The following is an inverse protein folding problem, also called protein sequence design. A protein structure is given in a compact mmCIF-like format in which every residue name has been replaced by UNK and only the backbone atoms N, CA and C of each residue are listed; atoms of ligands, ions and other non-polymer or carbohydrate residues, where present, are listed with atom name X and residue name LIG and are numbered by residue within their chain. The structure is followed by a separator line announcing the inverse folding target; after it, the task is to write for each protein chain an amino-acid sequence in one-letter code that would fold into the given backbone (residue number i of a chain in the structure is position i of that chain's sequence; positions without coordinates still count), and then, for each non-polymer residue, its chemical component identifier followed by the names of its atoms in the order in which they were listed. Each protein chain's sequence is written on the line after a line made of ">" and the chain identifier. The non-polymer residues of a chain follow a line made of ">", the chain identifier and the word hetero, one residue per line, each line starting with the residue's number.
data_IF_554016244788
#
_entry.id   IF_554016244788
#
_cell.length_a   1.000
_cell.length_b   1.000
_cell.length_c   1.000
_cell.angle_alpha   90.00
_cell.angle_beta   90.00
_cell.angle_gamma   90.00
#
_symmetry.space_group_name_H-M   'P 1'
#
loop_
_entity.id
_entity.type
_entity.pdbx_description
1 polymer ?
#
# COMPACT_ATOMS: atom_id res chain seq x y z
N UNK A 1 -26.45 31.59 45.48
CA UNK A 1 -25.93 32.72 46.26
C UNK A 1 -24.71 31.87 47.32
N UNK A 2 -23.73 31.38 47.27
CA UNK A 2 -23.20 30.60 48.45
C UNK A 2 -22.21 31.35 49.13
N UNK A 3 -22.34 31.42 50.71
CA UNK A 3 -22.43 32.47 51.74
C UNK A 3 -20.59 32.24 52.16
N UNK A 4 -19.46 31.46 51.64
CA UNK A 4 -18.48 31.76 52.34
C UNK A 4 -17.45 31.53 50.80
N UNK A 5 -17.39 32.45 49.99
CA UNK A 5 -16.25 32.39 49.25
C UNK A 5 -14.70 32.92 50.31
N UNK A 6 -13.75 32.22 50.70
CA UNK A 6 -12.69 33.23 50.99
C UNK A 6 -12.60 33.35 49.86
N UNK A 7 -11.78 35.26 50.01
CA UNK A 7 -11.06 36.13 49.37
C UNK A 7 -9.86 34.99 48.85
N UNK A 8 -9.70 34.05 48.02
CA UNK A 8 -8.38 33.85 47.70
C UNK A 8 -7.44 34.59 47.21
N UNK A 9 -6.61 35.43 47.93
CA UNK A 9 -5.00 36.09 47.52
C UNK A 9 -5.23 36.64 46.65
N UNK A 10 -5.82 37.88 46.29
CA UNK A 10 -6.10 38.52 45.10
C UNK A 10 -4.83 39.07 44.72
N UNK A 11 -3.59 38.53 44.97
CA UNK A 11 -2.67 39.35 44.72
C UNK A 11 -0.83 39.37 45.32
N UNK A 12 -0.91 37.86 45.37
CA UNK A 12 0.50 36.83 45.54
C UNK A 12 1.57 37.33 44.48
N UNK A 13 2.63 37.23 44.58
CA UNK A 13 3.92 37.33 43.70
C UNK A 13 3.66 35.95 43.26
N UNK A 14 3.18 35.05 43.70
CA UNK A 14 3.00 33.89 42.96
C UNK A 14 2.25 33.73 41.93
N UNK A 15 0.89 33.96 42.26
CA UNK A 15 -0.25 34.45 41.14
C UNK A 15 0.07 35.18 39.66
N UNK A 16 1.07 36.61 40.39
CA UNK A 16 1.56 37.02 38.92
C UNK A 16 2.82 36.25 38.32
N UNK A 17 3.47 35.54 39.02
CA UNK A 17 4.74 34.92 38.66
C UNK A 17 3.91 33.58 37.29
N UNK A 18 3.26 33.09 37.93
CA UNK A 18 2.19 32.22 36.89
C UNK A 18 1.55 32.97 36.22
N UNK A 19 0.75 34.00 36.30
CA UNK A 19 0.00 34.57 34.48
C UNK A 19 1.58 35.27 34.09
N UNK A 20 2.23 35.33 34.64
CA UNK A 20 3.75 36.50 33.38
C UNK A 20 3.78 34.31 32.62
N UNK A 21 4.11 33.34 33.15
CA UNK A 21 4.23 32.38 32.58
C UNK A 21 3.40 31.80 31.77
N UNK A 22 2.27 31.52 32.28
CA UNK A 22 1.34 31.47 31.38
C UNK A 22 0.93 32.23 30.34
N UNK A 23 1.13 33.48 29.91
CA UNK A 23 1.68 34.79 29.05
C UNK A 23 2.51 34.38 27.80
N UNK A 24 4.28 33.97 29.03
CA UNK A 24 4.74 33.60 27.89
C UNK A 24 4.83 32.09 26.98
N UNK A 25 4.32 31.32 27.74
CA UNK A 25 4.14 29.88 26.79
C UNK A 25 2.62 30.01 25.93
N UNK A 26 2.04 30.63 26.21
CA UNK A 26 1.17 31.42 25.22
C UNK A 26 1.29 31.89 23.82
N UNK A 27 2.58 32.61 23.49
CA UNK A 27 3.05 33.12 22.76
C UNK A 27 3.88 31.69 21.86
N UNK A 28 4.12 30.64 22.45
CA UNK A 28 4.92 29.46 22.15
C UNK A 28 3.72 28.34 21.31
N UNK A 29 4.50 27.71 20.44
CA UNK A 29 4.14 26.44 19.02
C UNK A 29 4.83 25.80 19.50
N UNK A 30 3.99 24.65 20.06
CA UNK A 30 4.16 23.03 20.05
C UNK A 30 3.98 22.18 19.18
N UNK A 31 2.43 21.99 19.02
CA UNK A 31 1.50 21.52 18.22
C UNK A 31 0.40 22.04 17.68
N UNK A 32 0.02 21.44 16.97
CA UNK A 32 -1.64 21.81 16.13
C UNK A 32 -2.27 21.34 15.43
N UNK A 33 -3.80 20.92 15.42
CA UNK A 33 -4.25 20.28 14.31
C UNK A 33 -4.02 21.34 12.94
N UNK A 34 -3.82 21.05 12.26
CA UNK A 34 -4.39 21.49 10.65
C UNK A 34 -4.52 20.45 9.60
N UNK A 35 -5.25 22.01 8.50
CA UNK A 35 -5.75 21.29 7.25
C UNK A 35 -4.66 21.25 6.28
N UNK A 36 -4.61 20.24 5.02
CA UNK A 36 -3.71 21.11 3.58
C UNK A 36 -4.40 21.94 3.37
N UNK A 37 -3.99 22.44 2.48
CA UNK A 37 -4.58 23.51 1.10
C UNK A 37 -3.76 23.29 0.06
N UNK A 38 -2.32 23.10 0.26
CA UNK A 38 -1.40 22.83 -1.09
C UNK A 38 -0.41 22.17 -0.21
N UNK A 39 -0.26 21.65 -1.76
CA UNK A 39 0.84 20.10 -1.74
C UNK A 39 2.13 20.77 -2.92
N UNK A 40 3.35 21.24 -2.38
CA UNK A 40 4.52 21.91 -3.60
C UNK A 40 5.69 21.02 -3.46
N UNK A 41 5.92 21.08 -4.36
CA UNK A 41 7.36 20.02 -5.09
C UNK A 41 6.83 18.62 -5.33
N UNK A 42 8.14 17.81 -5.04
CA UNK A 42 7.97 16.10 -5.62
C UNK A 42 9.02 15.96 -4.29
N UNK A 43 8.63 14.49 -3.84
CA UNK A 43 9.31 13.62 -2.94
C UNK A 43 11.16 13.80 -3.94
N UNK A 44 12.17 14.06 -3.26
CA UNK A 44 12.27 14.40 -1.63
C UNK A 44 11.93 15.35 -0.83
N UNK A 45 11.90 16.89 -1.92
CA UNK A 45 11.60 18.10 -1.31
C UNK A 45 10.16 18.19 -1.20
N UNK A 46 9.07 17.50 -1.04
CA UNK A 46 7.67 17.69 -0.90
C UNK A 46 7.69 18.47 0.19
N UNK A 47 6.70 19.58 0.24
CA UNK A 47 6.31 20.42 1.18
C UNK A 47 4.49 20.75 1.07
N UNK A 48 4.44 21.08 2.25
CA UNK A 48 2.90 21.27 2.62
C UNK A 48 2.53 22.61 2.83
N UNK A 49 1.41 22.85 2.39
CA UNK A 49 0.81 24.60 3.12
C UNK A 49 -0.25 24.47 3.66
N UNK A 50 -0.42 24.90 5.10
CA UNK A 50 -1.53 24.18 5.72
C UNK A 50 -2.12 25.23 6.56
N UNK A 51 -3.40 24.99 6.80
CA UNK A 51 -4.78 26.08 7.69
C UNK A 51 -4.62 25.44 9.60
N UNK A 52 -3.94 25.71 10.36
CA UNK A 52 -4.18 25.22 11.87
C UNK A 52 -5.73 25.49 11.54
N UNK A 53 -6.44 24.25 12.78
CA UNK A 53 -7.78 24.61 12.19
C UNK A 53 -8.08 24.99 14.01
N UNK A 54 -7.59 24.99 15.00
CA UNK A 54 -7.99 25.73 16.09
C UNK A 54 -7.45 27.39 15.86
N UNK A 55 -8.25 28.21 15.99
CA UNK A 55 -8.61 29.41 15.84
C UNK A 55 -7.92 30.32 17.39
N UNK A 56 -7.33 30.99 17.02
CA UNK A 56 -6.95 32.35 17.91
C UNK A 56 -7.71 32.69 18.30
N UNK A 57 -7.83 33.00 20.00
CA UNK A 57 -8.86 33.95 20.72
C UNK A 57 -7.98 35.40 20.87
N UNK A 58 -9.02 36.32 20.72
CA UNK A 58 -8.59 37.78 21.42
C UNK A 58 -8.88 37.54 23.29
N UNK A 59 -8.46 38.88 23.48
CA UNK A 59 -8.39 39.24 25.27
C UNK A 59 -9.74 38.69 25.65
N UNK A 60 -10.85 39.16 24.52
CA UNK A 60 -12.25 38.80 24.93
C UNK A 60 -13.30 37.72 24.25
N UNK A 61 -12.34 36.81 24.01
CA UNK A 61 -12.58 35.54 23.54
C UNK A 61 -13.35 35.38 22.59
N UNK A 62 -13.15 36.61 21.83
CA UNK A 62 -13.54 35.94 19.74
C UNK A 62 -12.91 35.35 19.16
N UNK A 63 -13.11 34.84 18.50
CA UNK A 63 -12.59 34.09 17.60
C UNK A 63 -11.36 35.49 16.85
N UNK A 64 -9.99 34.69 16.40
CA UNK A 64 -9.12 35.74 15.76
C UNK A 64 -8.43 34.35 14.50
N UNK A 65 -9.70 34.39 13.09
CA UNK A 65 -8.78 33.24 12.60
C UNK A 65 -7.69 32.74 12.36
N UNK A 66 -7.47 32.06 11.59
CA UNK A 66 -6.28 31.18 11.38
C UNK A 66 -5.49 32.03 10.67
N UNK A 67 -4.42 31.50 10.29
CA UNK A 67 -3.20 32.04 9.01
C UNK A 67 -2.25 30.54 8.67
N UNK A 68 -2.45 30.70 7.64
CA UNK A 68 -1.82 29.59 6.65
C UNK A 68 -0.20 29.46 6.95
N UNK A 69 0.48 28.36 7.00
CA UNK A 69 1.51 28.28 7.42
C UNK A 69 2.37 27.82 6.19
N UNK A 70 3.32 27.79 5.46
CA UNK A 70 3.59 27.50 4.58
C UNK A 70 4.99 27.12 4.11
N UNK A 71 5.33 26.13 3.43
CA UNK A 71 6.49 25.24 2.74
C UNK A 71 6.75 24.16 3.98
N UNK A 72 6.04 23.43 4.48
CA UNK A 72 5.91 22.78 5.61
C UNK A 72 6.66 21.60 5.28
N UNK A 73 7.52 20.67 5.88
CA UNK A 73 8.28 19.43 4.78
C UNK A 73 7.31 18.70 5.33
N UNK A 74 7.31 17.19 5.06
CA UNK A 74 6.18 16.71 5.30
C UNK A 74 6.85 15.55 6.11
N UNK A 75 6.68 14.89 7.05
CA UNK A 75 7.50 13.67 7.59
C UNK A 75 6.67 12.26 7.36
N UNK A 76 8.29 11.51 6.61
CA UNK A 76 7.59 10.13 6.22
C UNK A 76 8.24 9.09 7.18
N UNK A 77 7.41 7.93 7.53
CA UNK A 77 8.22 6.47 7.90
C UNK A 77 9.34 6.47 6.82
N UNK A 78 10.83 6.68 7.34
CA UNK A 78 11.70 5.99 6.47
C UNK A 78 13.39 5.48 6.99
N UNK A 79 13.50 4.71 6.82
CA UNK A 79 14.95 4.20 7.64
C UNK A 79 15.87 4.20 6.26
N UNK A 80 16.96 4.52 5.91
CA UNK A 80 17.76 4.37 4.77
C UNK A 80 17.10 4.37 3.57
N UNK A 81 17.28 3.39 2.67
CA UNK A 81 16.55 3.24 1.18
C UNK A 81 15.47 2.96 1.12
N UNK A 82 14.92 2.47 2.68
CA UNK A 82 13.33 2.17 2.41
C UNK A 82 12.20 2.92 3.14
N UNK A 83 11.13 3.15 2.74
CA UNK A 83 10.11 4.09 3.19
C UNK A 83 8.80 3.52 2.97
N UNK A 84 7.48 3.60 3.70
CA UNK A 84 6.85 3.90 3.88
C UNK A 84 5.92 5.36 2.67
N UNK A 85 5.34 5.43 1.85
CA UNK A 85 5.18 6.66 1.45
C UNK A 85 3.73 6.78 1.30
N UNK A 86 3.38 8.12 1.54
CA UNK A 86 2.03 8.37 1.75
C UNK A 86 1.65 10.04 1.76
N UNK A 87 2.05 10.17 0.58
CA UNK A 87 2.33 11.71 0.16
C UNK A 87 0.96 12.48 0.48
N UNK A 88 0.56 13.38 0.93
CA UNK A 88 -0.75 14.15 1.49
C UNK A 88 -1.30 14.74 0.17
N UNK A 89 -2.68 15.09 0.29
CA UNK A 89 -3.38 15.52 -0.84
C UNK A 89 -4.18 16.98 0.30
N UNK A 90 -4.47 17.72 -0.70
CA UNK A 90 -5.28 18.62 -0.21
C UNK A 90 -6.21 18.44 0.39
N UNK A 91 -6.97 19.23 1.80
CA UNK A 91 -7.95 18.53 2.42
C UNK A 91 -7.43 17.72 4.06
N UNK A 92 -6.44 16.89 3.89
CA UNK A 92 -6.07 16.09 4.56
C UNK A 92 -5.60 16.95 6.33
N UNK A 93 -6.13 16.23 7.13
CA UNK A 93 -5.99 16.91 8.19
C UNK A 93 -5.15 15.85 9.05
N UNK A 94 -4.04 16.91 9.45
CA UNK A 94 -2.64 15.63 10.44
C UNK A 94 -2.39 17.11 11.42
N UNK A 95 -1.39 16.71 11.58
CA UNK A 95 -0.61 17.34 13.38
C UNK A 95 0.62 17.84 12.66
N UNK A 96 0.71 19.27 12.93
CA UNK A 96 2.41 20.04 12.61
C UNK A 96 3.04 19.92 13.91
N UNK A 97 4.46 19.41 13.84
CA UNK A 97 5.00 18.94 15.30
C UNK A 97 6.29 20.52 15.11
N UNK A 98 5.82 20.98 16.36
CA UNK A 98 6.72 22.21 16.36
C UNK A 98 8.44 22.07 16.68
N UNK A 99 9.19 22.66 16.07
CA UNK A 99 11.04 22.38 16.62
C UNK A 99 10.77 23.58 17.78
N UNK A 100 12.01 23.45 18.59
CA UNK A 100 12.15 24.36 19.43
C UNK A 100 13.15 25.84 18.82
N UNK A 101 13.90 25.17 17.84
CA UNK A 101 15.10 26.12 17.52
C UNK A 101 14.46 25.96 15.67
N UNK A 102 15.25 27.34 14.94
CA UNK A 102 14.67 27.72 13.82
C UNK A 102 15.62 26.00 13.15
N UNK A 103 14.71 25.78 12.45
CA UNK A 103 15.88 24.64 11.40
C UNK A 103 16.03 24.86 10.54
N UNK A 104 15.83 25.85 9.32
CA UNK A 104 15.88 26.24 8.31
C UNK A 104 17.29 26.08 7.41
N UNK A 105 18.20 26.27 8.08
CA UNK A 105 19.44 25.85 7.62
C UNK A 105 19.86 24.12 7.73
N UNK A 106 19.60 23.67 8.83
CA UNK A 106 19.72 22.03 8.84
C UNK A 106 19.00 21.23 7.79
N UNK A 107 17.46 21.65 7.88
CA UNK A 107 16.71 21.13 6.20
C UNK A 107 17.83 21.60 5.13
N UNK A 108 18.23 22.05 5.38
CA UNK A 108 18.87 22.59 3.80
C UNK A 108 20.21 21.78 3.47
N UNK A 109 20.43 21.63 4.32
CA UNK A 109 22.39 21.19 4.88
C UNK A 109 22.29 20.06 5.21
N UNK A 110 21.28 19.09 5.83
CA UNK A 110 21.34 18.04 6.77
C UNK A 110 22.26 17.31 7.10
N UNK A 111 23.11 18.09 8.25
CA UNK A 111 24.42 18.26 8.78
C UNK A 111 24.17 19.55 10.18
N UNK A 112 24.75 18.77 11.05
CA UNK A 112 25.46 19.72 12.33
C UNK A 112 25.46 21.18 11.76
N UNK A 113 24.43 22.56 12.41
CA UNK A 113 24.10 23.76 11.81
C UNK A 113 23.68 24.37 12.67
N UNK A 114 24.20 25.42 12.86
CA UNK A 114 23.38 26.68 13.99
C UNK A 114 22.20 27.29 13.41
N UNK A 115 21.37 27.62 14.80
CA UNK A 115 20.23 27.53 14.02
C UNK A 115 20.04 29.32 13.26
N UNK A 116 19.16 29.85 12.08
CA UNK A 116 19.91 30.31 10.94
C UNK A 116 18.90 31.55 11.74
N UNK A 117 18.32 31.64 12.86
CA UNK A 117 17.12 32.85 13.33
C UNK A 117 17.47 32.08 14.51
N UNK A 118 17.31 33.19 16.14
CA UNK A 118 16.82 32.85 17.61
C UNK A 118 15.11 32.84 17.68
N UNK A 119 14.76 32.87 16.34
CA UNK A 119 13.15 32.13 16.61
C UNK A 119 13.27 30.60 17.16
N UNK A 120 12.20 30.61 18.41
CA UNK A 120 11.49 29.52 18.88
C UNK A 120 10.55 29.36 18.66
N UNK A 121 9.98 27.49 18.90
CA UNK A 121 8.54 27.77 18.89
C UNK A 121 7.70 28.43 17.51
N UNK A 122 8.74 28.59 16.58
CA UNK A 122 7.76 28.82 15.38
C UNK A 122 7.31 27.96 14.93
N UNK A 123 5.72 28.19 13.76
CA UNK A 123 5.24 27.57 13.43
C UNK A 123 5.67 27.38 11.93
N UNK A 124 6.61 28.20 11.17
CA UNK A 124 7.45 28.19 9.90
C UNK A 124 8.92 27.01 10.15
N UNK A 125 8.91 26.36 11.14
CA UNK A 125 9.89 25.67 11.86
C UNK A 125 9.43 24.10 12.21
N UNK A 126 8.52 23.98 12.03
CA UNK A 126 7.50 22.58 12.66
C UNK A 126 7.62 21.36 11.09
N UNK A 127 7.03 20.20 11.02
CA UNK A 127 7.20 19.38 10.61
C UNK A 127 5.88 18.94 10.67
N UNK A 128 4.87 18.34 9.25
CA UNK A 128 3.67 17.92 8.75
C UNK A 128 3.44 16.70 8.87
N UNK A 129 2.76 16.19 10.24
CA UNK A 129 2.08 14.90 10.11
C UNK A 129 0.70 14.26 9.87
N UNK A 130 1.14 13.74 8.85
CA UNK A 130 -0.70 13.09 8.69
C UNK A 130 -1.29 11.82 8.84
N UNK A 131 -2.21 12.30 8.79
CA UNK A 131 -3.42 10.61 8.98
C UNK A 131 -4.27 11.17 10.26
N UNK A 132 -4.32 12.08 11.01
CA UNK A 132 -5.46 12.57 12.05
C UNK A 132 -6.57 13.40 11.48
N UNK A 133 -7.65 12.50 12.19
CA UNK A 133 -9.35 12.86 11.89
C UNK A 133 -9.66 12.97 10.33
N UNK A 134 -8.99 12.24 9.23
CA UNK A 134 -9.33 11.90 8.43
C UNK A 134 -10.52 11.03 8.18
N UNK A 135 -11.23 10.46 6.84
CA UNK A 135 -12.41 9.84 6.75
C UNK A 135 -11.96 8.69 6.56
N UNK A 136 -12.67 7.55 6.82
CA UNK A 136 -12.53 5.69 6.45
C UNK A 136 -11.74 6.03 5.32
N UNK A 137 -10.80 4.96 4.95
CA UNK A 137 -10.17 4.79 3.86
C UNK A 137 -10.66 3.51 3.19
N UNK A 138 -10.78 4.37 1.76
CA UNK A 138 -11.26 2.97 0.47
C UNK A 138 -10.14 1.86 -0.27
N UNK A 139 -8.70 2.54 0.38
CA UNK A 139 -7.59 1.91 0.17
C UNK A 139 -6.58 1.49 1.56
N UNK A 140 -6.14 0.31 2.09
CA UNK A 140 -5.24 0.27 2.84
C UNK A 140 -4.92 -1.17 3.26
N UNK A 141 -3.84 -1.30 4.40
CA UNK A 141 -3.72 -2.30 4.50
C UNK A 141 -3.96 -2.12 6.47
N UNK A 142 -4.68 -3.40 6.72
CA UNK A 142 -5.17 -3.63 8.01
C UNK A 142 -4.24 -4.79 8.79
N UNK A 143 -4.19 -4.49 9.70
CA UNK A 143 -3.35 -5.36 10.67
C UNK A 143 -4.29 -5.53 11.76
N UNK A 144 -4.90 -6.34 11.83
CA UNK A 144 -6.39 -6.91 12.87
C UNK A 144 -5.18 -8.66 13.35
N UNK A 145 -6.09 -8.80 14.67
CA UNK A 145 -5.80 -10.00 15.76
C UNK A 145 -5.50 -11.53 14.77
N UNK A 146 -6.04 -11.60 14.01
CA UNK A 146 -6.33 -12.99 13.10
C UNK A 146 -6.61 -12.56 11.25
N UNK A 147 -6.35 -11.36 10.96
CA UNK A 147 -6.06 -10.86 9.47
C UNK A 147 -5.45 -10.17 9.13
N UNK A 148 -4.56 -9.91 8.20
CA UNK A 148 -3.67 -9.14 7.69
C UNK A 148 -4.90 -8.64 6.20
N UNK A 149 -5.15 -7.79 5.84
CA UNK A 149 -5.50 -7.73 5.17
C UNK A 149 -5.35 -6.24 3.85
N UNK A 150 -4.93 -6.18 2.49
CA UNK A 150 -4.70 -5.54 2.25
C UNK A 150 -5.85 -5.12 0.89
N UNK A 151 -6.35 -4.17 0.96
CA UNK A 151 -7.33 -3.51 0.15
C UNK A 151 -7.35 -1.92 -0.92
N UNK A 152 -7.99 -2.88 -2.26
CA UNK A 152 -7.30 -1.31 -3.15
C UNK A 152 -8.88 -1.08 -4.00
N UNK A 153 -9.05 -0.38 -4.21
CA UNK A 153 -10.06 0.08 -5.41
C UNK A 153 -9.11 0.17 -6.50
N UNK A 154 -8.02 0.62 -7.05
CA UNK A 154 -6.92 0.56 -7.91
C UNK A 154 -6.53 -0.60 -8.17
N UNK A 155 -5.44 -1.38 -9.01
CA UNK A 155 -4.47 -2.09 -9.65
C UNK A 155 -3.40 -2.00 -8.62
N UNK A 156 -3.07 -3.50 -8.07
CA UNK A 156 -2.25 -3.88 -7.02
C UNK A 156 -1.14 -4.06 -7.81
N UNK A 157 0.02 -3.76 -8.01
CA UNK A 157 1.55 -4.36 -8.68
C UNK A 157 2.22 -4.67 -7.23
N UNK A 158 3.38 -5.80 -7.19
CA UNK A 158 4.35 -6.35 -6.61
C UNK A 158 5.45 -6.60 -7.42
N UNK A 159 6.36 -5.88 -6.92
CA UNK A 159 7.51 -6.26 -7.79
C UNK A 159 8.53 -6.51 -7.08
N UNK A 160 9.49 -7.92 -7.28
CA UNK A 160 10.72 -8.12 -6.22
C UNK A 160 11.23 -9.07 -7.43
N UNK A 161 12.60 -9.72 -6.80
CA UNK A 161 13.53 -10.38 -7.46
C UNK A 161 12.60 -11.97 -7.25
N UNK A 162 12.43 -12.24 -6.01
CA UNK A 162 11.53 -13.33 -5.52
C UNK A 162 10.37 -13.45 -4.64
N UNK A 163 9.42 -14.36 -4.95
CA UNK A 163 8.12 -14.23 -4.14
C UNK A 163 7.86 -15.85 -3.21
N UNK A 164 7.27 -15.90 -2.27
CA UNK A 164 7.17 -17.37 -1.84
C UNK A 164 5.86 -17.22 -1.30
N UNK A 165 4.57 -17.81 -1.21
CA UNK A 165 3.99 -18.32 -0.67
C UNK A 165 3.65 -19.20 -0.05
N UNK A 166 3.49 -19.57 1.42
CA UNK A 166 3.26 -20.38 2.19
C UNK A 166 1.92 -20.64 2.85
N UNK A 167 1.31 -21.36 2.09
CA UNK A 167 -0.24 -21.34 2.69
C UNK A 167 -0.57 -22.79 3.36
N UNK A 168 -0.76 -23.26 4.66
CA UNK A 168 -1.01 -24.90 5.17
C UNK A 168 -2.15 -25.19 4.57
N UNK A 169 -3.50 -24.51 4.52
CA UNK A 169 -4.53 -24.98 3.91
C UNK A 169 -5.14 -24.84 3.00
N UNK A 170 -5.22 -23.42 2.39
CA UNK A 170 -5.18 -23.21 0.80
C UNK A 170 -4.91 -22.23 0.11
N UNK A 171 -4.94 -21.91 -0.64
CA UNK A 171 -4.58 -19.89 -1.64
C UNK A 171 -5.68 -20.41 -2.72
N UNK A 172 -5.79 -19.22 -2.90
CA UNK A 172 -7.43 -19.01 -4.05
C UNK A 172 -6.77 -18.17 -4.81
N UNK A 173 -7.21 -17.81 -6.08
CA UNK A 173 -6.89 -16.76 -7.15
C UNK A 173 -8.31 -16.58 -7.80
N UNK A 174 -9.24 -15.81 -7.52
CA UNK A 174 -10.58 -15.29 -7.69
C UNK A 174 -9.98 -14.38 -8.92
N UNK A 175 -10.40 -14.48 -10.19
CA UNK A 175 -9.82 -13.25 -11.29
C UNK A 175 -10.76 -13.67 -12.57
N UNK A 176 -11.32 -12.72 -13.30
CA UNK A 176 -11.95 -13.36 -14.41
C UNK A 176 -11.03 -13.65 -15.34
N UNK A 177 -9.83 -13.20 -15.65
CA UNK A 177 -8.63 -13.78 -15.95
C UNK A 177 -7.18 -13.96 -15.12
N UNK A 178 -6.51 -14.73 -15.41
CA UNK A 178 -5.28 -14.90 -14.36
C UNK A 178 -4.60 -15.42 -16.25
N UNK A 179 -2.91 -14.67 -16.18
CA UNK A 179 -1.92 -14.90 -17.03
C UNK A 179 -0.65 -14.96 -16.05
N UNK A 180 0.15 -16.22 -16.21
CA UNK A 180 1.35 -16.55 -16.17
C UNK A 180 2.25 -16.47 -17.62
N UNK A 181 3.80 -15.33 -16.87
CA UNK A 181 4.39 -15.36 -17.70
C UNK A 181 5.47 -16.26 -17.24
N UNK A 182 6.47 -17.23 -17.76
CA UNK A 182 7.94 -17.38 -16.77
C UNK A 182 8.47 -17.73 -18.35
N UNK A 183 9.42 -17.17 -18.17
CA UNK A 183 10.76 -17.35 -19.41
C UNK A 183 11.28 -18.75 -19.56
N UNK A 184 11.24 -19.81 -18.83
CA UNK A 184 11.67 -21.27 -18.62
C UNK A 184 10.60 -22.30 -18.46
N UNK A 185 9.87 -22.17 -16.90
CA UNK A 185 9.13 -23.43 -17.28
C UNK A 185 7.98 -22.86 -15.67
N UNK A 186 6.84 -23.91 -15.69
CA UNK A 186 5.68 -23.32 -14.46
C UNK A 186 5.74 -24.81 -14.13
N UNK A 187 5.59 -24.80 -13.32
CA UNK A 187 5.68 -26.34 -12.15
C UNK A 187 4.61 -26.20 -11.63
N UNK A 188 3.53 -27.51 -11.65
CA UNK A 188 2.63 -27.99 -10.85
C UNK A 188 2.69 -28.73 -9.75
N UNK A 189 3.20 -29.44 -8.84
CA UNK A 189 3.43 -30.13 -8.24
C UNK A 189 2.33 -30.59 -7.25
N UNK A 190 1.64 -31.49 -8.02
CA UNK A 190 0.24 -31.80 -7.21
C UNK A 190 -0.10 -33.32 -7.73
N UNK A 191 -0.57 -33.68 -6.70
CA UNK A 191 -1.61 -35.28 -6.86
C UNK A 191 -2.75 -35.16 -7.89
N UNK A 192 -3.21 -34.09 -8.32
CA UNK A 192 -4.30 -33.95 -8.99
C UNK A 192 -4.46 -32.31 -9.21
N UNK A 193 -4.21 -32.54 -11.10
CA UNK A 193 -4.42 -31.15 -11.89
C UNK A 193 -6.20 -31.06 -12.21
N UNK A 194 -7.06 -30.16 -11.99
CA UNK A 194 -8.24 -30.53 -12.99
C UNK A 194 -7.99 -28.90 -13.10
N UNK A 195 -8.69 -29.04 -14.75
CA UNK A 195 -8.99 -28.00 -15.76
C UNK A 195 -10.54 -28.75 -16.26
N UNK A 196 -11.68 -27.40 -16.05
CA UNK A 196 -12.80 -28.09 -15.78
C UNK A 196 -13.31 -27.28 -17.69
N UNK A 197 -12.05 -26.50 -17.93
CA UNK A 197 -12.61 -26.10 -19.56
C UNK A 197 -11.76 -26.68 -20.64
N UNK A 198 -11.51 -26.14 -22.12
CA UNK A 198 -10.35 -26.60 -22.70
C UNK A 198 -9.38 -26.57 -22.49
N UNK A 199 -8.20 -26.92 -23.02
CA UNK A 199 -6.82 -26.81 -23.32
C UNK A 199 -6.29 -26.73 -24.07
N UNK A 200 -5.82 -25.51 -24.71
CA UNK A 200 -4.69 -25.10 -25.97
C UNK A 200 -3.73 -25.25 -25.86
N UNK A 201 -3.20 -26.15 -26.50
CA UNK A 201 -1.31 -26.25 -26.34
C UNK A 201 -0.82 -25.84 -27.54
N UNK A 202 -0.47 -24.75 -27.52
CA UNK A 202 0.86 -24.35 -28.82
C UNK A 202 1.65 -24.85 -28.93
N UNK A 203 1.89 -25.84 -28.15
CA UNK A 203 3.22 -26.39 -28.25
C UNK A 203 2.48 -28.47 -27.97
N UNK A 204 3.81 -29.17 -27.94
CA UNK A 204 3.53 -31.06 -27.74
C UNK A 204 2.51 -31.03 -26.05
N UNK A 205 2.16 -31.82 -25.65
CA UNK A 205 1.51 -32.45 -24.65
C UNK A 205 2.26 -33.92 -24.10
N UNK A 206 3.22 -34.08 -23.54
CA UNK A 206 3.94 -35.43 -23.00
C UNK A 206 2.94 -36.05 -21.59
N UNK A 207 2.43 -36.89 -21.82
CA UNK A 207 1.41 -37.23 -20.43
C UNK A 207 2.88 -38.17 -19.88
N UNK A 208 2.72 -38.56 -18.44
CA UNK A 208 4.07 -39.66 -17.69
C UNK A 208 5.19 -39.17 -18.59
N UNK A 209 5.97 -38.04 -18.64
CA UNK A 209 6.70 -37.85 -19.07
C UNK A 209 8.07 -38.38 -18.38
N UNK A 210 8.35 -38.56 -17.10
CA UNK A 210 9.22 -39.62 -16.71
C UNK A 210 9.36 -40.68 -16.77
N UNK A 211 8.23 -41.56 -17.91
CA UNK A 211 8.33 -43.20 -18.11
C UNK A 211 7.56 -43.15 -19.36
N UNK A 212 7.09 -41.88 -20.31
CA UNK A 212 6.95 -41.94 -21.82
C UNK A 212 7.46 -40.73 -21.94
N UNK A 213 7.80 -41.27 -23.46
CA UNK A 213 8.66 -39.78 -24.31
C UNK A 213 7.91 -39.47 -25.66
N UNK A 214 6.89 -40.44 -25.60
CA UNK A 214 5.90 -40.06 -26.84
C UNK A 214 4.97 -39.13 -26.85
N UNK A 215 4.80 -37.78 -27.24
CA UNK A 215 3.68 -36.43 -27.41
C UNK A 215 2.15 -37.36 -27.28
N UNK A 216 1.17 -36.52 -27.29
CA UNK A 216 0.40 -36.99 -27.65
C UNK A 216 -0.83 -36.35 -28.90
N UNK A 217 0.96 -35.57 -29.70
CA UNK A 217 0.60 -35.76 -31.23
C UNK A 217 1.43 -36.77 -31.86
N UNK A 218 2.88 -37.13 -31.40
CA UNK A 218 3.14 -38.18 -31.90
C UNK A 218 2.17 -39.78 -31.94
N UNK A 219 1.81 -40.04 -30.96
CA UNK A 219 0.28 -40.57 -30.88
C UNK A 219 -0.79 -40.78 -31.89
N UNK A 220 -1.26 -39.56 -31.75
CA UNK A 220 -2.35 -39.25 -32.66
C UNK A 220 -1.60 -39.59 -34.23
N UNK A 221 -1.02 -39.16 -34.90
CA UNK A 221 -0.05 -39.03 -35.96
C UNK A 221 0.32 -41.08 -36.20
N UNK A 222 0.79 -41.55 -35.25
CA UNK A 222 1.02 -43.02 -35.57
C UNK A 222 -0.87 -43.63 -35.62
N UNK A 223 -1.33 -43.22 -34.70
CA UNK A 223 -2.98 -43.60 -34.79
C UNK A 223 -3.49 -42.84 -36.61
N UNK A 224 -3.02 -42.12 -36.91
CA UNK A 224 -3.38 -41.80 -38.46
C UNK A 224 -3.32 -42.03 -39.71
N UNK A 225 -2.03 -42.75 -39.27
CA UNK A 225 -1.18 -43.56 -40.15
C UNK A 225 -0.80 -45.20 -40.30
N UNK A 226 -1.73 -45.92 -39.04
CA UNK A 226 -1.64 -47.14 -39.20
C UNK A 226 -2.62 -48.08 -39.96
N UNK A 227 -2.20 -49.03 -40.33
CA UNK A 227 -2.52 -50.01 -40.86
C UNK A 227 -2.48 -51.33 -40.87
N UNK A 228 -3.17 -52.10 -40.86
CA UNK A 228 -3.35 -53.49 -40.31
C UNK A 228 -3.04 -54.06 -41.57
N UNK A 229 -2.20 -55.38 -41.49
CA UNK A 229 -2.09 -56.86 -42.27
C UNK A 229 -3.17 -58.36 -42.26
N UNK A 230 -4.23 -57.58 -43.36
CA UNK A 230 -5.09 -58.58 -42.96
C UNK A 230 -4.41 -60.43 -43.78
N UNK A 231 -4.46 -61.34 -42.98
CA UNK A 231 -3.87 -62.54 -43.06
C UNK A 231 -4.93 -63.64 -43.48
N UNK A 232 -4.45 -64.53 -44.23
CA UNK A 232 -5.55 -65.90 -44.77
C UNK A 232 -6.94 -65.35 -45.10
N UNK A 233 -7.42 -64.56 -46.31
CA UNK A 233 -8.15 -64.19 -47.28
C UNK A 233 -7.89 -64.71 -48.72
N UNK A 234 -8.99 -64.92 -49.40
CA UNK A 234 -8.59 -64.78 -50.60
C UNK A 234 -8.88 -63.12 -51.43
N UNK A 235 -7.47 -63.47 -52.40
CA UNK A 235 -7.27 -62.04 -53.13
C UNK A 235 -8.09 -61.35 -53.70
N UNK A 236 -8.68 -60.33 -54.34
CA UNK A 236 -9.72 -60.12 -55.72
C UNK A 236 -10.00 -58.71 -55.47
N UNK A 237 -10.67 -58.10 -56.44
CA UNK A 237 -10.70 -56.75 -57.21
C UNK A 237 -11.80 -56.01 -55.96
N UNK A 238 -12.56 -56.76 -54.75
CA UNK A 238 -13.54 -55.85 -54.35
C UNK A 238 -12.63 -54.94 -53.15
N UNK A 239 -13.06 -53.97 -52.70
CA UNK A 239 -12.80 -52.96 -51.92
C UNK A 239 -13.57 -53.03 -50.45
N UNK A 240 -13.31 -53.52 -49.54
CA UNK A 240 -13.91 -53.69 -48.50
C UNK A 240 -13.52 -53.11 -46.74
N UNK A 241 -14.81 -52.63 -46.42
CA UNK A 241 -13.93 -51.62 -44.98
C UNK A 241 -14.43 -52.03 -43.59
N UNK A 242 -13.31 -52.78 -42.64
CA UNK A 242 -13.80 -52.99 -41.59
C UNK A 242 -14.70 -52.67 -40.86
N UNK A 243 -15.48 -52.97 -39.91
CA UNK A 243 -16.28 -52.36 -38.92
C UNK A 243 -15.24 -51.87 -37.61
N UNK A 244 -15.73 -51.15 -37.08
CA UNK A 244 -15.34 -50.10 -35.85
C UNK A 244 -15.05 -51.34 -34.56
N UNK A 245 -13.69 -50.86 -34.02
CA UNK A 245 -13.92 -52.07 -32.47
C UNK A 245 -14.70 -52.08 -31.87
N UNK A 246 -15.29 -52.72 -31.43
CA UNK A 246 -16.35 -53.39 -30.11
C UNK A 246 -17.86 -52.83 -30.72
N UNK A 247 -18.08 -52.59 -31.35
CA UNK A 247 -20.02 -52.38 -31.81
C UNK A 247 -20.33 -53.42 -31.04
N UNK A 248 -20.87 -53.52 -30.05
CA UNK A 248 -21.92 -54.46 -29.78
C UNK A 248 -23.15 -54.39 -30.19
N UNK A 249 -23.05 -56.04 -31.30
CA UNK A 249 -24.78 -56.33 -31.66
C UNK A 249 -25.49 -56.88 -31.11
#
# INVERSE_FOLDING_TARGET
>A
MNKYSHAGNQGSDANALAFSFARLLAGKHFVKLVIVQAVRGKAPNLVVDVLPLVATVDADGKQLGSVPVYNLPVWRLQRGNSAIIMDPVPGDIGLIVVSDQDVSVVRERRDVSVPGSRRTHSLTDGFYLGGVLNQAPSQFIEFADNVLRVVTPNPLTVECQSAEVNATDSATLNTKKATINASEEIDANTPKLKVSGDIEAGGNITDNAGGNTKTLKDLRESYDQHHHQVKGVQGGGSTVTSEIPDKAV
#
